data_IF_383306602024
#
_entry.id   IF_383306602024
#
_cell.length_a   1.000
_cell.length_b   1.000
_cell.length_c   1.000
_cell.angle_alpha   90.00
_cell.angle_beta   90.00
_cell.angle_gamma   90.00
#
_symmetry.space_group_name_H-M   'P 1'
#
loop_
_entity.id
_entity.type
_entity.pdbx_description
1 polymer ?
#
# COMPACT_ATOMS: atom_id res chain seq x y z
N UNK A 1 9.44 23.84 14.47
CA UNK A 1 10.44 22.78 15.50
C UNK A 1 10.04 22.14 14.09
N UNK A 2 11.28 21.61 13.40
CA UNK A 2 10.89 20.30 12.40
C UNK A 2 10.51 18.87 13.19
N UNK A 3 9.36 18.68 12.05
CA UNK A 3 8.60 17.55 12.67
C UNK A 3 9.81 16.74 12.09
N UNK A 4 10.59 16.14 12.39
CA UNK A 4 11.19 14.88 11.50
C UNK A 4 10.38 13.57 11.42
N UNK A 5 10.77 13.83 10.13
CA UNK A 5 9.87 12.75 8.99
C UNK A 5 10.15 11.12 10.09
N UNK A 6 9.74 10.49 11.22
CA UNK A 6 10.29 9.45 11.64
C UNK A 6 9.41 8.56 10.58
N UNK A 7 10.34 7.56 9.98
CA UNK A 7 9.30 6.68 9.50
C UNK A 7 9.73 5.70 10.11
N UNK A 8 9.06 4.45 10.17
CA UNK A 8 9.01 2.75 10.12
C UNK A 8 8.81 2.22 9.23
N UNK A 9 9.59 1.28 8.83
CA UNK A 9 9.81 -0.06 7.71
C UNK A 9 9.01 -0.83 8.06
N UNK A 10 7.86 -1.20 7.93
CA UNK A 10 7.05 -2.72 8.12
C UNK A 10 7.11 -4.05 7.02
N UNK A 11 7.85 -4.90 8.01
CA UNK A 11 8.04 -5.71 6.79
C UNK A 11 6.97 -7.15 6.90
N UNK A 12 6.01 -7.30 6.37
CA UNK A 12 5.11 -8.39 6.88
C UNK A 12 5.79 -9.70 6.55
N UNK A 13 5.80 -10.92 6.75
CA UNK A 13 6.41 -11.86 6.96
C UNK A 13 5.33 -13.17 7.69
N UNK A 14 5.38 -14.37 7.09
CA UNK A 14 4.38 -15.18 7.44
C UNK A 14 4.97 -16.79 6.82
N UNK A 15 6.53 -16.84 6.68
CA UNK A 15 6.82 -18.12 6.53
C UNK A 15 8.19 -18.04 6.93
N UNK A 16 8.60 -19.78 7.20
CA UNK A 16 9.76 -19.50 8.02
C UNK A 16 11.47 -19.81 7.06
N UNK A 17 10.92 -19.67 6.15
CA UNK A 17 12.05 -19.26 5.12
C UNK A 17 11.59 -18.16 3.88
N UNK A 18 12.87 -17.98 2.97
CA UNK A 18 12.76 -16.88 2.20
C UNK A 18 13.01 -17.64 0.94
N UNK A 19 12.22 -16.83 0.03
CA UNK A 19 13.31 -17.69 -1.62
C UNK A 19 14.04 -16.70 -1.66
N UNK A 20 14.90 -17.16 -3.20
CA UNK A 20 16.12 -16.00 -3.48
C UNK A 20 15.40 -14.83 -3.61
N UNK A 21 14.32 -14.60 -4.00
CA UNK A 21 13.64 -12.85 -4.49
C UNK A 21 13.33 -12.46 -3.20
N UNK A 22 12.76 -12.92 -2.35
CA UNK A 22 12.65 -12.37 -1.12
C UNK A 22 13.89 -12.05 -0.41
N UNK A 23 14.86 -13.13 -0.16
CA UNK A 23 16.11 -12.44 0.18
C UNK A 23 17.08 -11.35 -0.58
N UNK A 24 16.91 -11.44 -1.84
CA UNK A 24 17.11 -10.11 -2.19
C UNK A 24 16.15 -9.13 -2.11
N UNK A 25 15.24 -9.10 -1.84
CA UNK A 25 14.37 -7.83 -1.19
C UNK A 25 14.46 -7.37 -0.30
N UNK A 26 14.53 -7.99 0.85
CA UNK A 26 14.81 -7.55 2.28
C UNK A 26 16.31 -7.53 2.14
N UNK A 27 17.51 -7.51 1.59
CA UNK A 27 18.85 -7.21 1.65
C UNK A 27 19.00 -5.74 1.01
N UNK A 28 17.85 -5.38 -0.05
CA UNK A 28 17.44 -4.53 -0.85
C UNK A 28 17.17 -3.43 0.04
N UNK A 29 15.92 -3.47 0.36
CA UNK A 29 15.31 -2.78 1.64
C UNK A 29 16.45 -2.63 2.47
N UNK A 30 16.83 -3.27 3.21
CA UNK A 30 18.00 -3.36 4.38
C UNK A 30 18.94 -1.98 4.21
N UNK A 31 20.03 -2.19 2.92
CA UNK A 31 20.84 -1.63 2.12
C UNK A 31 20.25 -0.21 2.17
N UNK A 32 19.06 0.00 1.40
CA UNK A 32 18.62 1.28 0.69
C UNK A 32 18.04 2.25 1.85
N UNK A 33 17.33 1.73 2.38
CA UNK A 33 16.26 2.07 3.50
C UNK A 33 16.73 2.17 5.08
N UNK A 34 17.40 1.21 5.46
CA UNK A 34 17.93 0.71 6.70
C UNK A 34 18.83 1.68 7.32
N UNK A 35 19.53 2.46 7.16
CA UNK A 35 20.64 3.52 7.25
C UNK A 35 19.55 4.76 7.93
N UNK A 36 18.86 4.91 7.56
CA UNK A 36 18.39 6.27 7.69
C UNK A 36 16.52 6.11 8.56
N UNK A 37 16.13 4.63 8.35
CA UNK A 37 15.26 4.20 9.23
C UNK A 37 14.80 2.98 9.84
N UNK A 38 14.22 3.09 10.85
CA UNK A 38 13.81 1.63 11.43
C UNK A 38 13.58 0.80 10.76
N UNK A 39 13.76 -0.69 10.96
CA UNK A 39 13.12 -1.63 10.20
C UNK A 39 12.78 -2.63 11.33
N UNK A 40 11.09 -3.02 10.69
CA UNK A 40 10.68 -4.18 12.09
C UNK A 40 9.65 -4.75 11.25
N UNK A 41 10.06 -6.59 11.54
CA UNK A 41 9.35 -7.65 10.99
C UNK A 41 8.04 -7.65 11.48
N UNK A 42 6.57 -7.92 10.73
CA UNK A 42 5.82 -7.70 11.48
C UNK A 42 5.04 -9.77 11.03
N UNK A 43 4.99 -10.43 12.03
CA UNK A 43 5.11 -12.16 12.21
C UNK A 43 3.55 -12.48 13.08
N UNK A 44 3.33 -13.58 12.57
CA UNK A 44 2.37 -14.44 13.72
C UNK A 44 3.20 -14.83 15.02
N UNK A 45 2.83 -15.17 16.30
CA UNK A 45 3.39 -15.24 17.35
C UNK A 45 4.32 -16.47 16.83
N UNK A 46 3.67 -17.61 16.60
CA UNK A 46 4.29 -19.29 16.34
C UNK A 46 5.63 -18.81 15.72
N UNK A 47 5.90 -17.81 14.64
CA UNK A 47 6.92 -17.92 13.63
C UNK A 47 8.31 -17.67 14.11
N UNK A 48 9.11 -18.42 13.80
CA UNK A 48 10.76 -18.61 13.56
C UNK A 48 11.03 -17.47 12.05
N UNK A 49 11.84 -16.77 13.58
CA UNK A 49 12.28 -16.04 12.75
C UNK A 49 14.36 -15.79 11.89
N UNK A 50 14.46 -16.36 12.86
CA UNK A 50 16.14 -16.87 12.50
C UNK A 50 16.69 -16.93 10.82
N UNK A 51 15.60 -17.00 10.04
CA UNK A 51 16.23 -16.80 8.10
C UNK A 51 16.37 -15.98 7.72
N UNK A 52 15.23 -15.04 8.85
CA UNK A 52 15.41 -13.12 8.32
C UNK A 52 16.56 -12.61 8.99
N UNK A 53 16.73 -12.75 9.80
CA UNK A 53 17.88 -12.63 11.06
C UNK A 53 19.11 -12.89 9.97
N UNK A 54 19.51 -14.22 9.63
CA UNK A 54 20.53 -14.60 9.10
C UNK A 54 20.51 -13.54 7.47
N UNK A 55 19.46 -13.93 6.96
CA UNK A 55 19.20 -12.78 5.49
C UNK A 55 19.94 -11.37 5.86
N UNK A 56 19.48 -11.18 6.54
CA UNK A 56 19.77 -9.35 7.59
C UNK A 56 21.40 -9.32 7.41
N UNK A 57 22.18 -10.05 8.00
CA UNK A 57 23.19 -10.36 9.00
C UNK A 57 23.37 -9.55 10.25
N UNK A 58 22.37 -9.53 10.71
CA UNK A 58 21.98 -9.10 11.97
C UNK A 58 20.46 -9.45 13.09
N UNK A 59 20.07 -9.00 13.72
CA UNK A 59 19.00 -9.38 14.51
C UNK A 59 18.01 -8.42 14.51
N UNK A 60 16.68 -8.78 13.77
CA UNK A 60 16.13 -7.44 13.25
C UNK A 60 14.69 -7.43 14.05
N UNK A 61 13.91 -6.13 14.24
CA UNK A 61 12.95 -5.71 15.48
C UNK A 61 11.44 -6.53 14.71
N UNK A 62 11.25 -7.62 16.10
CA UNK A 62 10.32 -8.43 15.08
C UNK A 62 8.88 -7.98 16.42
N UNK A 63 7.53 -7.34 15.64
CA UNK A 63 6.05 -7.51 16.49
C UNK A 63 5.55 -8.64 15.91
N UNK A 64 4.86 -9.16 16.99
CA UNK A 64 4.43 -10.28 17.10
C UNK A 64 2.94 -9.91 17.14
N UNK A 65 1.80 -10.49 15.92
CA UNK A 65 1.00 -10.85 16.44
C UNK A 65 -0.40 -12.10 16.26
N UNK A 66 -1.74 -12.27 16.18
CA UNK A 66 -2.15 -13.29 16.19
C UNK A 66 -1.92 -13.92 14.98
N UNK A 67 -1.33 -15.50 15.32
CA UNK A 67 -1.38 -16.31 14.06
C UNK A 67 -2.61 -16.39 13.24
N UNK A 68 -3.88 -15.86 13.70
CA UNK A 68 -5.34 -16.04 12.72
C UNK A 68 -4.67 -14.56 11.52
N UNK A 69 -4.17 -13.73 12.38
CA UNK A 69 -3.76 -12.37 11.15
C UNK A 69 -3.01 -12.90 9.77
N UNK A 70 -2.66 -14.02 10.01
CA UNK A 70 -2.03 -14.59 8.90
C UNK A 70 -2.24 -15.50 8.32
N UNK A 71 -3.73 -16.05 8.36
CA UNK A 71 -4.20 -17.13 7.40
C UNK A 71 -4.60 -16.26 6.36
N UNK A 72 -4.27 -16.61 5.38
CA UNK A 72 -4.45 -16.16 4.05
C UNK A 72 -4.76 -14.32 3.92
N UNK A 73 -5.12 -13.77 2.79
CA UNK A 73 -5.54 -12.70 2.18
C UNK A 73 -6.26 -11.85 3.16
N UNK A 74 -7.53 -12.69 3.88
CA UNK A 74 -8.10 -12.06 4.68
C UNK A 74 -7.90 -11.91 5.99
N UNK A 75 -7.16 -12.33 6.75
CA UNK A 75 -6.36 -12.58 7.77
C UNK A 75 -5.64 -11.10 8.02
N UNK A 76 -4.87 -11.21 6.65
CA UNK A 76 -4.14 -10.17 6.48
C UNK A 76 -4.50 -8.50 6.37
N UNK A 77 -5.17 -8.94 5.58
CA UNK A 77 -6.26 -7.89 5.58
C UNK A 77 -7.32 -7.19 6.98
N UNK A 78 -7.65 -8.01 7.83
CA UNK A 78 -7.92 -7.84 8.73
C UNK A 78 -6.98 -7.15 10.24
N UNK A 79 -5.67 -7.39 9.93
CA UNK A 79 -4.63 -6.97 10.47
C UNK A 79 -4.20 -5.73 9.95
N UNK A 80 -4.19 -5.16 8.73
CA UNK A 80 -3.90 -4.02 8.17
C UNK A 80 -5.09 -2.80 8.23
N UNK A 81 -6.39 -3.62 8.33
CA UNK A 81 -7.21 -2.73 8.70
C UNK A 81 -7.58 -2.52 10.59
N UNK A 82 -6.64 -3.38 11.23
CA UNK A 82 -7.02 -3.27 12.66
C UNK A 82 -6.44 -1.75 13.68
N UNK A 83 -6.84 -1.66 14.49
CA UNK A 83 -6.36 -0.33 15.24
C UNK A 83 -5.06 -0.70 15.57
N UNK A 84 -5.61 -2.44 16.45
CA UNK A 84 -3.80 -2.78 17.33
C UNK A 84 -2.44 -2.89 16.27
N UNK A 85 -2.82 -3.04 15.11
CA UNK A 85 -1.66 -2.84 13.84
C UNK A 85 -0.87 -1.69 14.14
N UNK A 86 -1.47 -0.83 14.05
CA UNK A 86 -0.93 0.96 14.11
C UNK A 86 -0.80 1.18 15.41
N UNK A 87 -0.96 0.92 16.32
CA UNK A 87 -0.78 1.12 17.97
C UNK A 87 0.41 0.61 18.14
N UNK A 88 1.07 -0.19 17.57
CA UNK A 88 2.46 -1.33 17.68
C UNK A 88 3.43 0.06 17.47
N UNK A 89 3.14 1.15 16.42
CA UNK A 89 3.72 1.61 15.61
C UNK A 89 3.51 3.41 16.13
N UNK A 90 3.18 3.80 17.11
CA UNK A 90 2.45 5.07 17.37
C UNK A 90 3.18 6.28 17.99
N UNK A 91 4.43 6.08 18.00
CA UNK A 91 5.72 6.56 18.31
C UNK A 91 6.11 7.22 17.12
N UNK A 92 5.95 6.69 15.36
CA UNK A 92 5.93 6.95 14.36
C UNK A 92 5.16 8.16 13.80
N UNK A 93 5.72 9.17 12.66
CA UNK A 93 4.41 9.81 12.40
C UNK A 93 4.17 9.04 10.54
N UNK A 94 4.97 7.68 10.37
CA UNK A 94 4.62 7.49 8.74
C UNK A 94 4.96 5.96 9.37
N UNK A 95 4.67 5.17 8.21
CA UNK A 95 4.87 3.34 8.11
C UNK A 95 4.91 3.28 6.68
N UNK A 96 6.21 2.40 6.38
CA UNK A 96 6.27 2.14 5.07
C UNK A 96 5.17 0.51 5.09
N UNK A 97 4.86 0.47 4.53
CA UNK A 97 4.51 -1.07 4.31
C UNK A 97 5.25 -1.95 3.48
N UNK A 98 6.28 -2.65 3.56
CA UNK A 98 7.28 -3.31 2.54
C UNK A 98 7.00 -4.72 2.50
N UNK A 99 6.50 -5.78 1.24
CA UNK A 99 6.50 -6.78 1.22
C UNK A 99 7.40 -7.45 0.58
N UNK A 100 7.86 -8.54 0.91
CA UNK A 100 8.98 -8.72 0.26
C UNK A 100 9.01 -9.28 -1.02
N UNK A 101 8.01 -8.98 -2.09
CA UNK A 101 7.91 -8.84 -3.47
C UNK A 101 7.92 -7.25 -3.90
N UNK A 102 8.30 -6.33 -2.97
CA UNK A 102 8.40 -5.33 -3.43
C UNK A 102 10.29 -5.00 -3.67
N UNK A 103 10.69 -3.86 -4.58
CA UNK A 103 11.81 -3.12 -4.70
C UNK A 103 12.33 -1.99 -4.62
N UNK A 104 12.97 -1.48 -3.79
CA UNK A 104 13.22 -0.23 -3.57
C UNK A 104 14.30 0.61 -4.16
N UNK A 105 14.72 1.21 -4.91
CA UNK A 105 15.36 1.70 -5.81
C UNK A 105 16.44 3.07 -5.30
N UNK A 106 15.55 3.85 -4.48
CA UNK A 106 16.56 4.85 -3.63
C UNK A 106 15.25 5.39 -2.34
N UNK A 107 16.48 6.16 -1.58
CA UNK A 107 15.47 6.41 -0.58
C UNK A 107 14.94 8.12 -0.93
N UNK A 108 13.58 7.81 -0.73
CA UNK A 108 12.93 9.37 -1.09
C UNK A 108 11.74 9.52 0.23
N UNK A 109 11.69 8.54 0.93
CA UNK A 109 10.55 8.75 1.94
C UNK A 109 10.24 10.07 2.75
N UNK A 110 11.86 11.20 2.83
CA UNK A 110 11.59 12.36 3.94
C UNK A 110 10.82 12.77 2.59
N UNK A 111 11.12 12.87 1.29
CA UNK A 111 10.36 13.89 0.14
C UNK A 111 8.47 13.47 0.18
N UNK A 112 8.48 12.24 0.20
CA UNK A 112 7.00 12.02 0.19
C UNK A 112 6.06 12.37 1.73
N UNK A 113 7.04 12.31 2.57
CA UNK A 113 6.51 12.96 4.13
C UNK A 113 6.15 14.37 3.70
N UNK A 114 6.78 14.90 3.43
CA UNK A 114 7.14 16.50 3.54
C UNK A 114 5.61 16.33 2.29
N UNK A 115 5.19 16.23 1.50
CA UNK A 115 4.27 16.02 0.20
C UNK A 115 2.86 16.15 1.02
N UNK A 116 2.74 15.12 2.52
CA UNK A 116 1.41 15.26 3.40
C UNK A 116 0.28 14.10 2.99
N UNK A 117 0.60 13.41 2.16
CA UNK A 117 -0.74 12.45 1.43
C UNK A 117 -0.55 11.54 3.01
N UNK A 118 -2.47 10.95 2.98
CA UNK A 118 -2.66 10.10 4.14
C UNK A 118 -1.84 8.57 3.69
N UNK A 119 -1.77 8.02 2.63
CA UNK A 119 -1.59 7.14 1.92
C UNK A 119 -0.71 7.23 0.67
N UNK A 120 0.56 6.46 0.32
CA UNK A 120 1.15 6.60 -1.12
C UNK A 120 1.19 5.05 -1.29
N UNK A 121 0.67 4.63 -2.64
CA UNK A 121 0.88 3.49 -3.50
C UNK A 121 1.08 3.28 -4.66
N UNK A 122 1.17 2.11 -5.33
CA UNK A 122 1.38 2.24 -7.12
C UNK A 122 -0.16 2.46 -7.42
N UNK A 123 -0.08 3.33 -8.81
CA UNK A 123 -1.08 3.38 -9.55
C UNK A 123 -2.05 2.46 -9.76
N UNK A 124 -3.37 2.24 -9.43
CA UNK A 124 -4.44 0.78 -10.66
C UNK A 124 -4.83 1.94 -11.72
N UNK A 125 -5.58 0.78 -12.85
CA UNK A 125 -5.71 0.94 -13.83
C UNK A 125 -7.44 0.75 -13.83
N UNK A 126 -7.64 1.54 -14.76
CA UNK A 126 -9.51 1.69 -14.84
C UNK A 126 -10.10 0.13 -15.26
N UNK A 127 -9.21 -0.88 -16.11
CA UNK A 127 -9.34 -1.85 -16.74
C UNK A 127 -8.11 -2.84 -15.89
N UNK A 128 -8.55 -4.17 -14.99
CA UNK A 128 -7.70 -4.81 -14.83
C UNK A 128 -7.18 -5.43 -16.04
N UNK A 129 -7.37 -5.78 -17.38
CA UNK A 129 -7.22 -6.64 -18.15
C UNK A 129 -6.93 -6.54 -19.50
N UNK A 130 -7.11 -4.98 -19.88
CA UNK A 130 -7.14 -5.00 -21.49
C UNK A 130 -5.71 -4.25 -21.83
N UNK A 131 -5.10 -4.83 -22.60
CA UNK A 131 -3.77 -4.13 -23.65
C UNK A 131 -4.32 -3.80 -24.90
N UNK A 132 -5.93 -3.56 -25.06
CA UNK A 132 -6.38 -3.73 -26.14
C UNK A 132 -7.01 -1.86 -26.37
N UNK A 133 -7.71 -0.96 -25.53
CA UNK A 133 -8.23 0.07 -25.03
C UNK A 133 -7.11 1.55 -24.51
N UNK A 134 -5.66 1.42 -25.06
CA UNK A 134 -5.32 2.42 -24.03
C UNK A 134 -4.96 2.02 -22.66
N UNK A 135 -3.72 2.48 -22.08
CA UNK A 135 -3.77 2.42 -20.32
C UNK A 135 -4.51 3.40 -19.82
N UNK A 136 -5.44 3.60 -18.99
CA UNK A 136 -5.94 4.41 -18.57
C UNK A 136 -5.82 4.31 -17.02
N UNK A 137 -5.34 5.39 -16.33
CA UNK A 137 -4.76 5.52 -14.72
C UNK A 137 -6.46 5.83 -13.93
N UNK A 138 -6.19 5.02 -13.00
CA UNK A 138 -7.74 5.51 -12.38
C UNK A 138 -7.65 5.65 -11.07
N UNK A 139 -6.73 5.38 -10.11
CA UNK A 139 -7.42 6.04 -8.59
C UNK A 139 -5.04 5.31 -8.47
N UNK A 140 -4.65 5.98 -7.01
CA UNK A 140 -3.77 5.64 -6.36
C UNK A 140 -4.52 4.18 -5.27
N UNK A 141 -3.56 3.05 -4.95
CA UNK A 141 -3.88 2.83 -4.03
C UNK A 141 -2.59 1.29 -3.98
N UNK A 142 -2.83 0.26 -3.91
CA UNK A 142 -1.84 -0.98 -3.85
C UNK A 142 -0.75 -1.28 -2.12
N UNK A 143 -0.92 -1.89 -1.71
CA UNK A 143 -1.15 -2.22 0.18
C UNK A 143 0.45 -2.79 -0.44
N UNK A 144 0.70 -3.34 -1.21
CA UNK A 144 2.02 -4.07 -0.73
C UNK A 144 3.79 -3.40 -0.69
N UNK A 145 4.03 -2.00 -0.97
CA UNK A 145 4.31 -0.82 -1.09
C UNK A 145 3.54 0.44 -1.02
N UNK A 146 3.29 0.75 0.01
CA UNK A 146 2.21 1.95 0.81
C UNK A 146 3.32 2.38 1.77
N UNK A 147 2.91 3.53 1.62
CA UNK A 147 3.62 5.33 2.73
C UNK A 147 2.13 5.81 3.46
N UNK A 148 2.33 5.42 4.39
CA UNK A 148 1.14 5.32 5.34
C UNK A 148 1.40 6.98 7.01
N UNK A 149 0.38 7.59 6.39
CA UNK A 149 0.40 8.65 7.45
C UNK A 149 -0.11 7.64 9.31
N UNK A 150 0.51 7.67 10.24
CA UNK A 150 -0.06 6.83 10.91
C UNK A 150 -1.31 7.72 12.18
N UNK A 151 -0.71 8.94 12.25
CA UNK A 151 -1.76 9.82 12.71
C UNK A 151 -3.63 9.51 12.11
N UNK A 152 -3.52 9.60 10.74
CA UNK A 152 -4.85 9.44 10.08
C UNK A 152 -5.00 7.93 10.65
N UNK A 153 -4.20 6.76 9.84
CA UNK A 153 -4.17 5.03 10.24
C UNK A 153 -4.70 5.43 11.67
N UNK A 154 -4.40 5.39 12.85
CA UNK A 154 -4.60 5.58 14.52
C UNK A 154 -5.98 6.03 14.82
N UNK A 155 -6.49 7.03 13.88
CA UNK A 155 -7.80 7.41 14.01
C UNK A 155 -8.78 6.77 13.14
N UNK A 156 -8.90 6.08 12.02
CA UNK A 156 -9.74 5.80 11.22
C UNK A 156 -9.83 4.53 11.23
N UNK A 157 -8.70 3.53 12.04
CA UNK A 157 -9.38 2.09 12.62
C UNK A 157 -9.86 1.99 13.83
N UNK A 158 -10.00 3.00 14.43
CA UNK A 158 -10.62 2.78 15.90
C UNK A 158 -12.04 2.37 15.34
N UNK A 159 -12.94 1.21 15.66
CA UNK A 159 -14.09 1.25 15.19
C UNK A 159 -14.95 2.17 15.87
N UNK A 160 -15.05 2.98 16.70
CA UNK A 160 -15.74 3.74 17.33
C UNK A 160 -15.51 5.06 16.21
N UNK A 161 -14.83 5.20 15.85
CA UNK A 161 -14.41 6.72 14.78
C UNK A 161 -15.61 6.98 14.60
N UNK A 162 -15.92 8.26 14.74
CA UNK A 162 -17.14 8.68 13.32
C UNK A 162 -16.75 8.79 12.10
N UNK A 163 -17.83 8.62 11.01
CA UNK A 163 -18.16 8.54 9.88
C UNK A 163 -19.35 9.16 9.36
N UNK A 164 -19.04 10.31 8.56
CA UNK A 164 -20.13 11.17 7.95
C UNK A 164 -20.41 10.06 6.15
N UNK A 165 -21.10 9.41 6.00
CA UNK A 165 -20.77 8.53 4.92
C UNK A 165 -22.01 8.76 3.95
N UNK A 166 -22.02 9.34 2.33
CA UNK A 166 -23.03 10.13 1.63
C UNK A 166 -24.07 9.31 1.37
N UNK A 167 -25.27 9.87 1.58
CA UNK A 167 -26.06 8.79 1.18
C UNK A 167 -27.04 8.99 -0.21
N UNK A 168 -26.46 7.99 -0.70
CA UNK A 168 -26.51 7.55 -2.06
C UNK A 168 -28.12 6.79 -2.18
N UNK A 169 -28.73 7.93 -2.76
CA UNK A 169 -30.23 7.17 -3.65
C UNK A 169 -30.51 6.71 -4.51
N UNK A 170 -29.49 7.01 -5.53
CA UNK A 170 -29.93 6.38 -6.66
C UNK A 170 -28.63 6.92 -8.08
N UNK A 171 -28.58 5.66 -8.30
CA UNK A 171 -27.31 5.17 -9.44
C UNK A 171 -27.83 5.23 -10.79
N UNK A 172 -27.35 6.30 -11.66
CA UNK A 172 -27.66 5.72 -13.19
C UNK A 172 -26.29 5.36 -14.27
N UNK A 173 -26.64 4.60 -14.79
CA UNK A 173 -25.24 3.75 -15.71
C UNK A 173 -26.13 5.03 -16.87
N UNK A 174 -25.13 5.65 -16.95
CA UNK A 174 -25.25 6.57 -18.56
C UNK A 174 -24.06 5.67 -19.21
N UNK A 175 -24.33 5.17 -20.90
CA UNK A 175 -23.51 4.97 -21.53
C UNK A 175 -23.37 6.57 -22.61
N UNK A 176 -22.11 6.81 -22.85
CA UNK A 176 -22.00 7.64 -23.79
C UNK A 176 -21.83 6.93 -25.03
N UNK A 177 -21.83 7.32 -26.42
CA UNK A 177 -22.19 6.75 -27.41
C UNK A 177 -21.37 6.07 -27.29
N UNK A 178 -19.72 6.51 -27.41
CA UNK A 178 -18.50 5.79 -27.54
C UNK A 178 -17.25 5.68 -26.68
N UNK A 179 -18.17 5.40 -25.24
CA UNK A 179 -17.12 5.75 -23.89
C UNK A 179 -17.98 5.06 -23.17
N UNK A 180 -16.75 4.48 -21.63
CA UNK A 180 -16.96 3.36 -20.96
C UNK A 180 -18.29 4.43 -20.13
N UNK A 181 -18.96 3.45 -19.36
CA UNK A 181 -20.18 3.58 -18.78
C UNK A 181 -19.96 4.18 -17.54
N UNK A 182 -20.56 5.81 -17.17
CA UNK A 182 -20.13 6.31 -16.04
C UNK A 182 -21.40 6.40 -15.13
N UNK A 183 -21.17 5.67 -13.68
CA UNK A 183 -22.49 5.87 -12.67
C UNK A 183 -22.30 7.16 -12.29
N UNK A 184 -23.67 7.93 -12.20
CA UNK A 184 -23.76 9.43 -11.51
C UNK A 184 -24.44 9.02 -10.36
N UNK A 185 -24.02 9.26 -9.36
CA UNK A 185 -24.93 9.03 -7.96
C UNK A 185 -25.73 9.92 -7.63
N UNK A 186 -27.23 10.48 -7.37
CA UNK A 186 -27.69 11.80 -6.56
C UNK A 186 -27.32 11.29 -4.97
N UNK A 187 -26.14 12.23 -4.40
CA UNK A 187 -26.12 12.39 -2.93
C UNK A 187 -27.21 13.51 -2.38
N UNK A 188 -28.16 12.43 -1.78
CA UNK A 188 -28.86 13.00 -0.84
C UNK A 188 -28.77 13.24 0.77
N UNK A 189 -28.04 14.42 1.28
CA UNK A 189 -27.72 14.02 2.71
C UNK A 189 -26.55 13.33 2.80
N UNK A 190 -26.87 13.20 4.06
CA UNK A 190 -25.01 12.51 4.60
C UNK A 190 -25.61 11.30 5.47
N UNK A 191 -25.21 10.13 6.06
CA UNK A 191 -25.43 9.55 7.59
C UNK A 191 -24.55 9.12 8.07
N UNK A 192 -24.68 9.83 9.66
CA UNK A 192 -23.75 9.37 10.59
C UNK A 192 -23.37 8.33 11.33
N UNK A 193 -22.41 7.43 11.20
CA UNK A 193 -22.34 5.78 11.29
C UNK A 193 -20.50 6.08 11.87
N UNK A 194 -20.31 4.64 12.73
CA UNK A 194 -19.07 4.53 12.84
C UNK A 194 -18.28 3.81 11.60
N UNK A 195 -16.64 4.03 11.61
CA UNK A 195 -15.67 3.44 10.66
C UNK A 195 -16.12 1.76 10.95
N UNK A 196 -16.56 1.23 12.17
CA UNK A 196 -16.50 -0.08 12.38
C UNK A 196 -18.08 -0.49 11.91
N UNK A 197 -19.22 0.42 12.07
CA UNK A 197 -20.68 0.02 11.33
C UNK A 197 -20.39 -0.22 9.99
N UNK A 198 -19.30 0.96 9.02
CA UNK A 198 -19.66 1.01 7.73
C UNK A 198 -18.52 -0.21 7.46
N UNK A 199 -17.40 -0.86 7.57
CA UNK A 199 -16.98 -1.99 7.60
C UNK A 199 -17.77 -2.90 7.65
N UNK A 200 -18.21 -3.21 8.15
CA UNK A 200 -19.75 -4.07 8.11
C UNK A 200 -20.65 -4.49 7.34
N UNK A 201 -21.01 -3.07 6.52
CA UNK A 201 -22.26 -3.23 5.93
C UNK A 201 -21.19 -3.23 4.31
N UNK A 202 -19.56 -3.63 4.34
CA UNK A 202 -18.98 -3.63 3.23
C UNK A 202 -18.72 -5.36 3.39
N UNK A 203 -19.29 -6.29 1.96
CA UNK A 203 -18.24 -7.53 1.91
C UNK A 203 -17.17 -7.25 1.56
N UNK A 204 -16.57 -8.13 2.10
CA UNK A 204 -15.51 -8.69 1.79
C UNK A 204 -14.49 -7.74 0.99
N UNK A 205 -13.46 -6.89 1.80
CA UNK A 205 -13.05 -5.55 1.09
C UNK A 205 -11.63 -5.63 1.64
N UNK A 206 -10.26 -5.92 0.36
CA UNK A 206 -9.08 -5.68 0.25
C UNK A 206 -9.03 -4.13 0.79
N UNK A 207 -7.69 -4.13 1.89
CA UNK A 207 -7.63 -3.48 2.79
C UNK A 207 -7.32 -1.66 2.10
N UNK A 208 -6.83 -2.17 1.05
CA UNK A 208 -6.16 -0.71 0.32
C UNK A 208 -7.12 -0.13 -0.57
N UNK A 209 -7.98 -1.24 -1.00
CA UNK A 209 -9.67 -0.73 -1.67
C UNK A 209 -10.12 0.01 -0.54
N UNK A 210 -10.00 -0.51 0.47
CA UNK A 210 -11.20 0.40 1.54
C UNK A 210 -10.95 1.38 2.22
N UNK A 211 -9.38 1.58 2.62
CA UNK A 211 -8.98 2.53 2.43
C UNK A 211 -8.95 3.97 1.74
N UNK A 212 -8.41 3.26 0.41
CA UNK A 212 -8.20 4.35 -1.25
C UNK A 212 -9.63 4.49 -2.08
N UNK A 213 -10.31 3.84 -1.33
CA UNK A 213 -11.60 3.37 -2.42
C UNK A 213 -13.16 3.73 -1.53
N UNK A 214 -13.35 2.74 -0.69
CA UNK A 214 -14.37 3.09 0.09
C UNK A 214 -14.57 3.97 0.85
N UNK A 215 -13.40 4.55 1.68
CA UNK A 215 -13.67 5.90 2.31
C UNK A 215 -13.65 7.64 1.25
N UNK A 216 -13.33 7.11 0.12
CA UNK A 216 -13.82 8.28 -0.94
C UNK A 216 -15.17 9.17 -0.46
N UNK A 217 -14.90 10.41 -0.57
CA UNK A 217 -16.81 11.43 -0.10
C UNK A 217 -17.14 11.10 1.13
N UNK A 218 -16.26 9.83 1.91
CA UNK A 218 -16.33 10.15 3.44
C UNK A 218 -16.67 11.59 3.92
N UNK A 219 -16.33 11.85 5.66
CA UNK A 219 -15.48 12.86 6.48
C UNK A 219 -14.10 12.13 6.57
N UNK A 220 -13.77 10.77 6.51
CA UNK A 220 -12.25 10.42 6.69
C UNK A 220 -11.85 9.53 5.55
N UNK A 221 -12.07 10.47 4.54
CA UNK A 221 -11.39 10.31 3.33
C UNK A 221 -9.65 10.95 3.47
N UNK A 222 -9.06 9.40 2.49
CA UNK A 222 -7.58 10.10 2.69
C UNK A 222 -7.20 10.97 1.07
N UNK A 223 -6.39 11.75 1.93
CA UNK A 223 -5.75 12.29 0.55
C UNK A 223 -4.99 11.95 0.70
N UNK A 224 -4.85 11.30 -1.22
CA UNK A 224 -4.04 10.39 -1.60
C UNK A 224 -3.10 11.33 -3.38
N UNK A 225 -2.14 11.29 -3.55
CA UNK A 225 -1.88 11.66 -5.21
C UNK A 225 -2.66 11.43 -6.31
N UNK A 226 -2.31 12.28 -6.99
CA UNK A 226 -2.74 11.66 -8.24
C UNK A 226 -2.08 10.00 -8.87
N UNK A 227 -2.60 9.33 -10.06
CA UNK A 227 -2.11 8.02 -10.16
C UNK A 227 -0.78 8.85 -11.21
N UNK A 228 -0.79 9.54 -11.69
CA UNK A 228 0.75 9.74 -12.44
C UNK A 228 1.49 10.06 -11.05
N UNK A 229 1.46 11.07 -10.25
CA UNK A 229 2.46 11.38 -9.62
C UNK A 229 2.76 10.65 -8.68
N UNK A 230 1.82 9.43 -8.00
CA UNK A 230 1.76 8.03 -6.91
C UNK A 230 2.68 6.87 -8.02
N UNK A 231 2.72 6.95 -9.38
CA UNK A 231 3.93 6.28 -10.01
C UNK A 231 4.83 6.71 -10.00
N UNK A 232 5.79 7.72 -9.36
CA UNK A 232 6.86 8.22 -9.35
C UNK A 232 7.16 7.72 -7.61
N UNK A 233 6.21 7.41 -6.76
CA UNK A 233 6.38 6.71 -6.30
C UNK A 233 6.89 4.93 -6.01
N UNK A 234 5.67 4.39 -6.50
CA UNK A 234 5.78 3.01 -6.56
C UNK A 234 4.88 2.69 -8.20
N UNK A 235 5.51 1.20 -8.84
CA UNK A 235 5.08 1.28 -9.88
C UNK A 235 4.76 -0.84 -9.62
N UNK A 236 3.12 -1.02 -10.04
CA UNK A 236 3.29 -2.58 -9.93
C UNK A 236 2.82 -2.98 -11.45
N UNK A 237 2.11 -2.69 -12.18
CA UNK A 237 1.63 -3.12 -12.88
C UNK A 237 1.77 -2.34 -14.75
N UNK A 238 2.52 -3.05 -15.93
CA UNK A 238 2.86 -1.97 -16.90
C UNK A 238 4.52 -1.30 -16.83
N UNK A 239 4.56 -1.82 -16.08
CA UNK A 239 5.90 -0.90 -15.09
C UNK A 239 6.74 -0.45 -16.48
N UNK A 240 7.28 -0.95 -17.71
CA UNK A 240 7.73 -0.25 -18.39
C UNK A 240 6.73 0.74 -19.08
N UNK A 241 5.56 0.85 -19.69
CA UNK A 241 4.42 1.83 -19.85
C UNK A 241 4.76 2.83 -18.72
N UNK A 242 4.48 2.93 -17.60
CA UNK A 242 4.25 3.97 -16.55
C UNK A 242 5.65 4.42 -16.50
N UNK A 243 7.24 3.74 -16.82
CA UNK A 243 8.04 4.32 -16.62
C UNK A 243 8.76 4.74 -18.05
N UNK A 244 8.08 5.17 -19.31
CA UNK A 244 8.32 5.32 -20.44
C UNK A 244 7.46 6.57 -20.95
N UNK A 245 6.37 6.06 -20.58
CA UNK A 245 5.38 6.63 -20.67
C UNK A 245 4.86 8.16 -19.94
N UNK A 246 4.54 7.82 -18.58
CA UNK A 246 3.94 8.63 -17.41
C UNK A 246 5.14 9.10 -16.74
N UNK A 247 5.92 8.60 -16.49
CA UNK A 247 7.49 8.73 -15.81
C UNK A 247 8.80 9.67 -16.83
N UNK A 248 8.32 9.38 -17.91
CA UNK A 248 9.30 10.13 -18.86
C UNK A 248 10.89 9.28 -18.97
N UNK A 249 10.98 8.48 -18.65
CA UNK A 249 12.01 7.72 -18.48
C UNK A 249 13.02 7.93 -16.75
N UNK A 250 12.28 8.32 -16.28
CA UNK A 250 12.58 8.53 -14.78
C UNK A 250 11.96 7.42 -13.85
N UNK A 251 12.83 6.76 -13.24
CA UNK A 251 12.64 5.85 -12.47
C UNK A 251 11.79 5.97 -11.22
N UNK A 252 10.82 4.92 -10.58
CA UNK A 252 9.87 5.21 -9.61
C UNK A 252 10.76 5.14 -8.31
N UNK A 253 10.91 5.28 -6.88
CA UNK A 253 11.04 5.33 -6.01
C UNK A 253 11.41 4.07 -5.75
N UNK A 254 10.37 2.76 -5.99
CA UNK A 254 10.28 1.21 -5.27
C UNK A 254 9.49 1.13 -6.71
N UNK A 255 8.81 -0.68 -6.81
CA UNK A 255 8.02 -1.52 -7.43
C UNK A 255 7.68 -2.28 -6.14
N UNK A 256 6.12 -2.73 -6.55
CA UNK A 256 5.79 -3.82 -5.94
C UNK A 256 5.59 -5.10 -6.93
N UNK A 257 5.73 -6.21 -6.71
CA UNK A 257 5.46 -7.72 -7.31
C UNK A 257 6.16 -7.80 -8.65
N UNK A 258 7.63 -7.25 -8.73
CA UNK A 258 8.68 -6.83 -9.37
C UNK A 258 9.03 -8.14 -10.37
N UNK A 259 8.59 -9.58 -9.86
CA UNK A 259 9.32 -10.69 -10.32
C UNK A 259 7.82 -10.66 -11.19
N UNK A 260 6.47 -10.80 -10.70
CA UNK A 260 5.41 -11.02 -11.69
C UNK A 260 5.19 -10.25 -12.61
N UNK A 261 5.55 -8.82 -12.93
CA UNK A 261 4.96 -8.08 -13.84
C UNK A 261 6.60 -7.58 -14.35
N UNK A 262 6.31 -8.22 -15.75
CA UNK A 262 7.57 -8.03 -16.81
C UNK A 262 8.54 -7.55 -16.50
N UNK A 263 9.09 -8.77 -15.22
CA UNK A 263 10.54 -8.74 -14.73
C UNK A 263 11.62 -9.18 -16.03
N UNK A 264 11.40 -9.98 -16.80
CA UNK A 264 12.41 -10.01 -18.22
C UNK A 264 12.48 -9.31 -19.15
N UNK A 265 11.72 -8.61 -19.37
CA UNK A 265 10.74 -7.74 -20.73
C UNK A 265 11.66 -6.49 -19.93
N UNK A 266 11.54 -5.89 -18.96
CA UNK A 266 11.79 -4.84 -18.40
C UNK A 266 12.57 -4.54 -16.88
N UNK A 267 12.19 -5.23 -15.96
CA UNK A 267 12.94 -5.09 -14.45
C UNK A 267 13.96 -5.67 -14.61
N UNK A 268 14.27 -6.51 -15.36
CA UNK A 268 15.86 -7.16 -15.24
C UNK A 268 17.06 -6.19 -15.55
N UNK A 269 17.03 -5.44 -16.38
CA UNK A 269 18.23 -4.25 -16.70
C UNK A 269 18.14 -3.35 -15.61
N UNK A 270 17.36 -3.11 -14.04
CA UNK A 270 17.15 -2.95 -13.26
C UNK A 270 17.48 -3.18 -12.03
N UNK A 271 16.79 -4.50 -11.59
CA UNK A 271 17.08 -5.19 -10.45
C UNK A 271 17.31 -6.57 -10.74
N UNK A 272 18.79 -7.11 -10.53
CA UNK A 272 19.61 -7.92 -10.54
C UNK A 272 20.18 -8.24 -9.17
N UNK A 273 18.87 -9.57 -8.72
CA UNK A 273 19.24 -10.42 -7.40
C UNK A 273 20.46 -11.12 -7.44
N UNK A 274 21.25 -11.09 -6.33
CA UNK A 274 22.43 -11.70 -6.24
C UNK A 274 22.31 -12.88 -6.07
N UNK A 275 22.59 -13.85 -6.77
CA UNK A 275 22.65 -15.26 -7.14
C UNK A 275 23.21 -16.05 -5.78
#
# INVERSE_FOLDING_TARGET
MSDSCTTIIVIPVYRPTLSSDEKASLQQCLKVLGPHHDVALVCPDSLNTAAYDAAAGEKLRTERFKDDFFEGIEGYNRLMMSHKFYSRFSHYAWMLIYQLDAWIFEDRLEEWCRKGYDYVGAPWFENNESHETGWHLWRTGNGGLSLRRLEKFLRITQSGCPLRVPRVIWSHRFRRKDGPRRRVSLVLGKRDMTVGQYMQQLSATWEDYFFCISLEGTSEALQLPSPEEAARFSVERSPRWLVETVLRGQRPMGCHAWRKYQYEEFWKQYIKPEA
#
